data_IF_926520178894
#
_entry.id   IF_926520178894
#
_cell.length_a   1.000
_cell.length_b   1.000
_cell.length_c   1.000
_cell.angle_alpha   90.00
_cell.angle_beta   90.00
_cell.angle_gamma   90.00
#
_symmetry.space_group_name_H-M   'P 1'
#
loop_
_entity.id
_entity.type
_entity.pdbx_description
1 polymer ?
#
# COMPACT_ATOMS: atom_id res chain seq x y z
N UNK A 1 -22.74 15.68 31.48
CA UNK A 1 -23.02 16.03 29.63
C UNK A 1 -22.60 15.20 29.24
N UNK A 2 -23.95 14.23 28.19
CA UNK A 2 -23.56 13.07 27.76
C UNK A 2 -23.17 13.44 26.30
N UNK A 3 -21.80 13.33 25.66
CA UNK A 3 -21.22 13.14 24.49
C UNK A 3 -21.57 12.43 23.28
N UNK A 4 -22.59 11.46 23.06
CA UNK A 4 -22.72 10.55 22.10
C UNK A 4 -24.26 10.69 22.38
N UNK A 5 -24.43 10.45 21.03
CA UNK A 5 -26.15 10.58 20.53
C UNK A 5 -26.66 9.13 20.56
N UNK A 6 -27.34 8.50 20.91
CA UNK A 6 -28.21 7.12 21.18
C UNK A 6 -27.83 6.48 20.00
N UNK A 7 -27.98 6.74 19.14
CA UNK A 7 -27.13 6.05 17.59
C UNK A 7 -26.04 5.71 17.67
N UNK A 8 -25.19 6.07 18.52
CA UNK A 8 -23.75 5.54 18.47
C UNK A 8 -23.39 4.84 19.69
N UNK A 9 -24.43 4.66 21.12
CA UNK A 9 -24.68 4.04 21.83
C UNK A 9 -24.59 2.69 21.13
N UNK A 10 -26.35 2.90 20.51
CA UNK A 10 -26.51 1.23 19.63
C UNK A 10 -25.61 0.89 18.89
N UNK A 11 -24.14 1.16 18.36
CA UNK A 11 -23.14 0.70 17.94
C UNK A 11 -22.02 0.20 18.55
N UNK A 12 -22.14 0.70 19.93
CA UNK A 12 -20.92 0.35 20.31
C UNK A 12 -21.78 -1.18 21.20
N UNK A 13 -22.95 -1.01 22.28
CA UNK A 13 -23.53 -1.74 22.18
C UNK A 13 -23.26 -3.36 21.75
N UNK A 14 -23.43 -3.29 20.50
CA UNK A 14 -23.03 -4.82 19.57
C UNK A 14 -21.66 -4.90 19.31
N UNK A 15 -21.02 -4.31 19.95
CA UNK A 15 -19.50 -4.93 20.21
C UNK A 15 -19.06 -5.29 21.59
N UNK A 16 -19.94 -5.18 22.23
CA UNK A 16 -19.80 -6.57 23.68
C UNK A 16 -20.19 -8.35 23.50
N UNK A 17 -19.46 -8.64 22.34
CA UNK A 17 -19.10 -9.77 22.29
C UNK A 17 -17.50 -9.93 22.78
N UNK A 18 -17.67 -10.40 24.46
CA UNK A 18 -16.66 -10.71 25.11
C UNK A 18 -15.37 -11.23 24.06
N UNK A 19 -14.44 -10.32 23.89
CA UNK A 19 -13.23 -10.52 23.36
C UNK A 19 -12.44 -11.86 23.18
N UNK A 20 -12.77 -12.95 24.15
CA UNK A 20 -12.05 -13.96 24.24
C UNK A 20 -12.95 -14.93 25.44
N UNK A 21 -13.45 -15.99 24.90
CA UNK A 21 -13.47 -16.93 25.63
C UNK A 21 -12.97 -17.80 25.36
N UNK A 22 -11.71 -17.89 25.88
CA UNK A 22 -10.65 -18.65 25.70
C UNK A 22 -9.97 -19.65 25.11
N UNK A 23 -10.20 -19.63 23.71
CA UNK A 23 -9.81 -20.09 22.29
C UNK A 23 -9.31 -19.39 21.64
N UNK A 24 -7.36 -19.21 21.14
CA UNK A 24 -7.22 -18.52 20.03
C UNK A 24 -8.21 -18.55 18.79
N UNK A 25 -8.38 -17.79 18.11
CA UNK A 25 -8.92 -17.51 16.54
C UNK A 25 -8.61 -18.57 16.07
N UNK A 26 -9.49 -19.55 15.22
CA UNK A 26 -9.77 -20.66 14.85
C UNK A 26 -8.04 -21.21 13.67
N UNK A 27 -7.17 -21.80 13.82
CA UNK A 27 -6.49 -21.46 12.57
C UNK A 27 -7.09 -22.25 11.03
N UNK A 28 -6.71 -21.41 10.46
CA UNK A 28 -6.68 -21.30 9.16
C UNK A 28 -5.54 -22.22 8.33
N UNK A 29 -5.51 -23.87 7.95
CA UNK A 29 -4.58 -23.94 7.57
C UNK A 29 -4.63 -24.03 5.88
N UNK A 30 -3.60 -23.65 5.56
CA UNK A 30 -3.55 -22.94 3.71
C UNK A 30 -3.08 -24.82 3.32
N UNK A 31 -4.00 -24.80 1.93
CA UNK A 31 -4.05 -26.17 1.13
C UNK A 31 -2.92 -26.42 0.46
N UNK A 32 -2.47 -25.74 0.25
CA UNK A 32 -1.88 -25.15 -1.13
C UNK A 32 -0.51 -25.89 -1.30
N UNK A 33 0.14 -27.15 -2.08
CA UNK A 33 1.35 -27.69 -1.80
C UNK A 33 1.28 -27.56 -3.42
N UNK A 34 -0.02 -27.05 -3.90
CA UNK A 34 0.38 -26.97 -5.67
C UNK A 34 0.81 -25.57 -6.51
N UNK A 35 1.05 -24.88 -5.52
CA UNK A 35 2.03 -23.01 -5.78
C UNK A 35 2.87 -23.22 -4.34
N UNK A 36 3.68 -24.63 -4.56
CA UNK A 36 5.13 -24.13 -3.45
C UNK A 36 6.06 -23.12 -4.59
N UNK A 37 7.08 -22.47 -3.92
CA UNK A 37 7.77 -21.80 -4.70
C UNK A 37 9.38 -22.36 -4.03
N UNK A 38 10.23 -22.06 -5.11
CA UNK A 38 11.86 -22.63 -4.64
C UNK A 38 12.39 -21.74 -5.46
N UNK A 39 13.88 -21.16 -5.01
CA UNK A 39 14.59 -20.58 -6.01
C UNK A 39 14.55 -20.68 -7.08
N UNK A 40 14.67 -22.25 -7.56
CA UNK A 40 14.87 -22.69 -9.03
C UNK A 40 13.63 -22.77 -9.59
N UNK A 41 12.08 -22.24 -9.12
CA UNK A 41 10.96 -22.19 -9.69
C UNK A 41 10.29 -20.61 -9.86
N UNK A 42 11.04 -20.09 -9.21
CA UNK A 42 10.22 -18.57 -9.37
C UNK A 42 11.43 -17.46 -10.44
N UNK A 43 10.50 -16.89 -11.69
CA UNK A 43 11.25 -15.87 -12.31
C UNK A 43 12.98 -15.04 -11.76
N UNK A 44 13.79 -15.59 -12.55
CA UNK A 44 15.45 -14.57 -11.99
C UNK A 44 15.10 -13.14 -12.17
N UNK A 45 14.39 -12.69 -12.41
CA UNK A 45 14.22 -11.07 -12.30
C UNK A 45 12.91 -10.88 -11.65
N UNK A 46 13.25 -10.17 -10.28
CA UNK A 46 11.51 -10.06 -9.17
C UNK A 46 10.80 -9.57 -10.10
N UNK A 47 10.98 -8.09 -10.86
CA UNK A 47 9.95 -7.36 -11.47
C UNK A 47 9.20 -8.36 -12.17
N UNK A 48 9.66 -9.36 -13.37
CA UNK A 48 8.82 -10.09 -13.58
C UNK A 48 8.09 -10.89 -12.81
N UNK A 49 8.51 -11.56 -11.47
CA UNK A 49 8.16 -12.39 -10.72
C UNK A 49 6.88 -11.63 -9.96
N UNK A 50 6.92 -10.88 -9.89
CA UNK A 50 5.54 -9.60 -9.46
C UNK A 50 4.67 -9.72 -10.03
N UNK A 51 4.66 -9.34 -11.39
CA UNK A 51 4.07 -9.00 -12.46
C UNK A 51 3.24 -10.37 -13.01
N UNK A 52 3.87 -11.22 -12.67
CA UNK A 52 3.20 -12.60 -12.70
C UNK A 52 2.41 -13.31 -11.97
N UNK A 53 2.88 -12.55 -10.48
CA UNK A 53 1.85 -13.00 -9.15
C UNK A 53 0.65 -11.73 -9.09
N UNK A 54 0.86 -10.54 -9.72
CA UNK A 54 -0.25 -9.80 -9.08
C UNK A 54 -1.08 -9.78 -10.40
N UNK A 55 -0.64 -10.51 -11.89
CA UNK A 55 -1.87 -11.09 -13.12
C UNK A 55 -2.55 -11.80 -12.75
N UNK A 56 -2.23 -13.11 -12.03
CA UNK A 56 -2.81 -14.08 -11.53
C UNK A 56 -3.74 -13.76 -10.46
N UNK A 57 -3.57 -12.64 -9.47
CA UNK A 57 -4.63 -12.45 -8.30
C UNK A 57 -5.79 -11.43 -9.19
N UNK A 58 -5.78 -11.03 -10.42
CA UNK A 58 -6.18 -10.46 -10.96
C UNK A 58 -7.01 -10.94 -11.61
N UNK A 59 -6.93 -11.80 -12.20
CA UNK A 59 -7.40 -13.36 -12.81
C UNK A 59 -8.54 -14.20 -11.85
N UNK A 60 -8.09 -14.31 -10.72
CA UNK A 60 -8.42 -14.75 -9.45
C UNK A 60 -9.72 -13.75 -9.07
N UNK A 61 -9.68 -12.73 -9.09
CA UNK A 61 -11.02 -11.50 -9.03
C UNK A 61 -10.57 -10.81 -7.72
N UNK A 62 -9.19 -10.88 -7.27
CA UNK A 62 -9.12 -10.06 -6.01
C UNK A 62 -9.64 -8.64 -5.95
N UNK A 63 -10.47 -8.16 -5.45
CA UNK A 63 -11.21 -6.97 -5.49
C UNK A 63 -9.60 -5.60 -5.17
N UNK A 64 -9.31 -4.74 -5.77
CA UNK A 64 -7.73 -3.92 -6.06
C UNK A 64 -6.73 -4.51 -5.48
N UNK A 65 -5.95 -5.52 -6.06
CA UNK A 65 -4.86 -6.31 -5.85
C UNK A 65 -3.23 -4.93 -6.18
N UNK A 66 -4.18 -4.21 -6.69
CA UNK A 66 -2.89 -2.40 -6.35
C UNK A 66 -3.06 -1.85 -4.86
N UNK A 67 -4.03 -2.61 -4.01
CA UNK A 67 -3.69 -1.97 -2.51
C UNK A 67 -2.73 -2.35 -2.09
N UNK A 68 -1.60 -1.85 -1.49
CA UNK A 68 -0.78 -2.18 -0.64
C UNK A 68 -0.29 -1.51 0.40
N UNK A 69 0.48 -1.68 1.50
CA UNK A 69 0.93 -1.08 2.51
C UNK A 69 1.98 -0.44 1.94
N UNK A 70 1.96 0.57 2.90
CA UNK A 70 3.36 1.38 3.03
C UNK A 70 3.79 2.19 4.39
N UNK A 71 4.79 1.00 4.70
CA UNK A 71 5.55 1.36 5.69
C UNK A 71 6.84 2.74 5.68
N UNK A 72 6.99 3.97 6.33
CA UNK A 72 7.88 4.40 6.84
C UNK A 72 8.42 4.82 7.90
N UNK A 73 9.66 5.40 7.97
CA UNK A 73 9.54 5.65 9.53
C UNK A 73 10.47 7.01 9.72
N UNK A 74 10.49 7.62 10.85
CA UNK A 74 11.43 8.91 11.28
C UNK A 74 12.81 8.33 11.06
N UNK A 75 13.85 9.63 11.23
CA UNK A 75 14.98 9.05 11.35
C UNK A 75 15.67 8.53 12.42
N UNK A 76 14.53 8.83 13.87
CA UNK A 76 15.18 8.11 15.15
C UNK A 76 14.04 6.67 15.10
N UNK A 77 13.30 6.34 14.06
CA UNK A 77 12.92 4.92 13.75
C UNK A 77 11.62 4.71 14.54
N UNK A 78 11.19 6.10 14.62
CA UNK A 78 9.57 5.51 14.83
C UNK A 78 8.58 5.13 13.71
N UNK A 79 8.53 4.10 13.78
CA UNK A 79 7.30 3.51 12.17
C UNK A 79 6.22 4.22 12.03
N UNK A 80 5.93 4.30 11.29
CA UNK A 80 4.61 4.41 10.99
C UNK A 80 3.91 3.62 9.55
N UNK A 81 2.48 3.12 9.23
CA UNK A 81 1.97 2.12 8.39
C UNK A 81 0.61 2.88 7.69
N UNK A 82 0.35 2.90 6.79
CA UNK A 82 -0.85 3.25 5.77
C UNK A 82 -0.90 2.31 5.03
N UNK A 83 -2.79 2.08 4.56
CA UNK A 83 -2.67 1.93 2.89
C UNK A 83 -2.47 3.28 1.64
N UNK A 84 -1.61 2.76 0.58
CA UNK A 84 -2.14 3.54 -0.40
C UNK A 84 -1.88 2.80 -1.39
N UNK A 85 -1.88 3.11 -2.90
CA UNK A 85 -2.41 2.52 -4.17
C UNK A 85 -1.54 2.21 -5.32
N UNK A 86 -0.69 1.39 -5.01
CA UNK A 86 -0.09 1.04 -6.29
C UNK A 86 -1.02 1.14 -7.86
N UNK A 87 0.08 2.41 -8.08
CA UNK A 87 -0.21 2.83 -9.68
C UNK A 87 0.02 2.39 -11.14
N UNK A 88 2.04 2.35 -10.61
CA UNK A 88 2.56 2.36 -11.83
C UNK A 88 3.99 0.83 -11.17
N UNK A 89 4.27 -0.25 -11.62
CA UNK A 89 4.99 -0.58 -11.26
C UNK A 89 6.20 -1.18 -12.78
N UNK A 90 7.13 -1.35 -12.56
CA UNK A 90 8.07 -1.95 -13.54
C UNK A 90 9.77 -1.78 -12.89
N UNK A 91 10.76 -1.39 -13.93
CA UNK A 91 12.08 -2.24 -13.29
C UNK A 91 12.43 -0.58 -13.17
N UNK A 92 11.97 0.66 -13.10
CA UNK A 92 12.23 1.55 -12.26
C UNK A 92 11.77 1.77 -10.76
N UNK A 93 10.60 1.12 -10.42
CA UNK A 93 10.01 1.00 -9.11
C UNK A 93 8.95 0.94 -9.60
N UNK A 94 8.68 0.87 -7.93
CA UNK A 94 6.66 1.03 -7.78
C UNK A 94 6.58 2.51 -7.12
N UNK A 95 5.08 2.78 -7.77
CA UNK A 95 5.04 4.32 -7.72
C UNK A 95 3.33 4.16 -6.78
N UNK A 96 3.62 5.35 -6.00
CA UNK A 96 2.30 5.91 -5.43
C UNK A 96 1.89 7.18 -5.72
N UNK A 97 1.22 7.86 -5.03
CA UNK A 97 0.47 9.11 -5.24
C UNK A 97 0.09 9.73 -4.11
N UNK A 98 0.66 10.78 -3.32
CA UNK A 98 -0.18 11.31 -2.17
C UNK A 98 0.35 12.98 -2.14
N UNK A 99 -0.20 13.70 -1.26
CA UNK A 99 0.27 15.12 -0.88
C UNK A 99 1.78 15.23 -0.02
N UNK A 100 2.47 16.13 -0.80
CA UNK A 100 3.83 16.01 -0.12
C UNK A 100 3.92 16.69 1.85
N UNK A 101 2.86 17.40 1.68
CA UNK A 101 3.02 17.78 2.86
C UNK A 101 2.61 16.67 3.98
N UNK A 102 1.88 15.36 3.62
CA UNK A 102 1.15 14.35 4.74
C UNK A 102 2.50 14.08 5.26
N UNK A 103 1.65 13.09 6.58
CA UNK A 103 2.87 12.50 7.35
C UNK A 103 4.02 11.66 6.59
N UNK A 104 3.34 11.21 6.36
CA UNK A 104 4.92 9.76 5.69
C UNK A 104 5.48 10.51 4.22
N UNK A 105 5.22 11.28 3.47
CA UNK A 105 6.04 12.47 2.78
C UNK A 105 6.84 13.09 3.82
N UNK A 106 6.86 13.53 5.03
CA UNK A 106 7.17 14.49 6.18
C UNK A 106 8.44 12.88 6.44
N UNK A 107 8.22 11.93 6.72
CA UNK A 107 9.00 11.12 6.73
C UNK A 107 10.14 10.53 6.11
N UNK A 108 9.67 10.21 4.49
CA UNK A 108 10.73 10.07 3.34
C UNK A 108 11.14 11.13 3.29
N UNK A 109 11.06 12.24 3.23
CA UNK A 109 11.90 13.62 3.08
C UNK A 109 13.10 13.82 4.49
N UNK A 110 13.07 12.97 5.45
CA UNK A 110 14.30 12.89 6.07
C UNK A 110 14.82 11.96 6.05
N UNK A 111 13.74 10.72 5.71
CA UNK A 111 14.33 9.49 5.60
C UNK A 111 13.44 8.63 4.45
N UNK A 112 14.53 8.47 3.68
CA UNK A 112 14.20 8.12 2.30
C UNK A 112 13.77 6.50 2.35
N UNK A 113 13.37 5.85 3.35
CA UNK A 113 13.32 4.37 3.06
C UNK A 113 12.21 4.00 3.50
N UNK A 114 11.40 3.01 2.55
CA UNK A 114 10.28 2.40 2.37
C UNK A 114 10.54 1.11 2.78
N UNK A 115 9.48 0.47 3.02
CA UNK A 115 9.02 -1.03 2.87
C UNK A 115 7.39 -1.12 2.62
N UNK A 116 7.09 -1.83 1.54
CA UNK A 116 5.55 -2.03 1.13
C UNK A 116 5.21 -3.58 0.96
N UNK A 117 4.16 -3.69 1.25
CA UNK A 117 3.38 -5.19 1.20
C UNK A 117 2.21 -5.32 0.49
N UNK A 118 1.95 -5.98 -0.27
CA UNK A 118 1.29 -6.88 -1.29
C UNK A 118 0.34 -7.78 -0.73
N UNK A 119 -0.70 -8.02 0.19
CA UNK A 119 -1.69 -9.16 0.55
C UNK A 119 -2.11 -9.72 -0.63
N UNK A 120 -2.15 -11.03 -0.80
CA UNK A 120 -3.36 -11.42 -1.79
C UNK A 120 -3.98 -13.13 -0.75
N UNK A 121 -4.50 -12.33 -0.22
CA UNK A 121 -5.34 -14.04 1.05
C UNK A 121 -5.99 -15.19 0.34
N UNK A 122 -6.51 -15.04 -1.27
CA UNK A 122 -7.15 -15.98 -2.12
C UNK A 122 -6.01 -17.12 -2.44
N UNK A 123 -4.80 -16.40 -2.75
CA UNK A 123 -3.78 -17.50 -3.46
C UNK A 123 -2.67 -17.75 -2.27
N UNK A 124 -2.80 -17.15 -1.41
CA UNK A 124 -1.89 -17.15 0.53
C UNK A 124 -0.98 -16.55 -0.03
N UNK A 125 -0.62 -15.61 -0.86
CA UNK A 125 0.27 -14.68 -0.92
C UNK A 125 0.64 -13.58 -0.41
N UNK A 126 1.61 -13.58 -0.47
CA UNK A 126 2.29 -11.90 0.16
C UNK A 126 3.61 -11.43 -0.76
N UNK A 127 4.02 -10.39 -0.78
CA UNK A 127 5.26 -9.44 -1.79
C UNK A 127 5.62 -8.66 -0.70
N UNK A 128 6.64 -8.72 0.13
CA UNK A 128 7.65 -7.55 0.51
C UNK A 128 8.36 -6.62 -0.48
N UNK A 129 8.42 -5.55 -0.36
CA UNK A 129 9.36 -4.87 -0.81
C UNK A 129 10.00 -4.10 -0.06
N UNK A 130 11.09 -3.85 -0.14
CA UNK A 130 12.08 -2.87 0.72
C UNK A 130 13.54 -2.02 -0.44
N UNK A 131 12.72 -0.73 -0.26
CA UNK A 131 14.32 0.23 -0.94
C UNK A 131 14.30 1.29 -0.38
N UNK A 132 14.81 2.36 -1.30
CA UNK A 132 15.09 3.78 -0.93
C UNK A 132 13.75 4.36 -1.47
N UNK A 133 13.15 5.46 -1.73
CA UNK A 133 12.49 6.38 -2.08
C UNK A 133 12.36 7.76 -2.64
N UNK A 134 12.59 7.97 -3.65
CA UNK A 134 12.62 9.56 -4.85
C UNK A 134 11.03 9.69 -4.79
N UNK A 135 10.91 10.92 -4.82
CA UNK A 135 10.39 11.68 -5.89
C UNK A 135 10.30 10.87 -7.50
N UNK A 136 8.47 11.06 -8.11
CA UNK A 136 8.49 11.16 -9.55
C UNK A 136 9.14 12.48 -9.93
N UNK A 137 9.03 12.08 -11.04
CA UNK A 137 8.94 13.58 -12.18
C UNK A 137 7.38 14.43 -11.74
N UNK A 138 7.77 15.59 -12.25
CA UNK A 138 6.69 16.72 -12.44
C UNK A 138 5.32 16.06 -13.47
N UNK A 139 6.19 15.62 -14.63
CA UNK A 139 5.39 15.20 -15.84
C UNK A 139 4.77 13.41 -15.34
N UNK A 140 5.52 12.79 -14.78
CA UNK A 140 4.46 11.48 -14.21
C UNK A 140 3.51 11.91 -13.18
N UNK A 141 3.63 13.12 -12.59
CA UNK A 141 2.40 13.25 -11.51
C UNK A 141 1.46 13.92 -12.39
N UNK A 142 1.65 14.99 -13.18
CA UNK A 142 0.69 15.53 -13.84
C UNK A 142 -0.35 14.66 -14.48
N UNK A 143 0.54 13.62 -15.59
CA UNK A 143 0.06 12.96 -16.29
C UNK A 143 -0.93 12.06 -15.48
N UNK A 144 -0.68 11.42 -14.25
CA UNK A 144 -1.08 10.65 -13.20
C UNK A 144 -2.61 11.39 -12.80
N UNK A 145 -2.46 12.38 -12.24
CA UNK A 145 -3.07 13.41 -11.60
C UNK A 145 -4.60 13.82 -13.33
N UNK A 146 -4.68 13.99 -13.68
CA UNK A 146 -5.30 14.65 -15.32
C UNK A 146 -5.96 13.05 -15.50
N UNK A 147 -5.46 11.81 -15.33
CA UNK A 147 -6.44 10.31 -15.67
C UNK A 147 -7.07 10.17 -14.00
N UNK A 148 -7.26 10.82 -13.06
CA UNK A 148 -7.76 10.56 -12.28
C UNK A 148 -9.18 11.41 -12.68
N UNK A 149 -10.36 10.25 -11.47
CA UNK A 149 -11.87 10.71 -11.52
C UNK A 149 -11.64 11.90 -10.85
N UNK A 150 -12.59 13.27 -11.52
CA UNK A 150 -12.29 14.42 -11.37
C UNK A 150 -12.50 14.89 -9.91
N UNK A 151 -13.98 13.77 -9.06
CA UNK A 151 -13.83 13.80 -7.53
C UNK A 151 -12.69 14.07 -6.74
N UNK A 152 -11.34 12.94 -7.45
CA UNK A 152 -10.25 12.95 -6.81
C UNK A 152 -9.25 13.71 -7.13
N UNK A 153 -9.54 14.50 -8.04
CA UNK A 153 -8.43 15.68 -8.26
C UNK A 153 -9.18 16.90 -7.42
N UNK A 154 -10.27 16.64 -7.01
CA UNK A 154 -10.84 17.83 -6.31
C UNK A 154 -10.55 17.92 -4.73
N UNK A 155 -11.11 16.41 -4.57
CA UNK A 155 -10.10 16.11 -2.91
C UNK A 155 -8.85 16.24 -2.96
N UNK A 156 -7.73 16.21 -4.13
CA UNK A 156 -6.35 16.27 -3.89
C UNK A 156 -5.96 17.80 -4.15
N UNK A 157 -6.73 18.61 -4.41
CA UNK A 157 -6.86 20.34 -4.72
C UNK A 157 -7.77 20.72 -3.59
N UNK A 158 -8.15 19.98 -2.35
CA UNK A 158 -8.71 20.68 -1.36
C UNK A 158 -7.66 20.40 0.25
N UNK A 159 -7.83 19.13 -0.11
CA UNK A 159 -6.94 18.67 1.12
C UNK A 159 -5.72 18.84 1.88
N UNK A 160 -5.47 19.28 2.90
CA UNK A 160 -4.23 19.07 3.60
C UNK A 160 -3.91 17.92 4.18
N UNK A 161 -3.62 17.02 3.80
CA UNK A 161 -3.46 15.63 4.11
C UNK A 161 -2.69 15.08 5.40
N UNK A 162 -3.19 14.51 6.15
CA UNK A 162 -2.71 14.00 7.83
C UNK A 162 -2.86 15.66 8.93
N UNK A 163 -3.38 16.87 8.43
CA UNK A 163 -3.62 17.76 9.22
C UNK A 163 -5.17 17.62 9.73
N UNK A 164 -4.91 18.68 10.92
CA UNK A 164 -6.68 18.34 11.76
C UNK A 164 -7.48 18.92 10.94
N UNK A 165 -8.99 18.19 11.07
CA UNK A 165 -9.94 18.42 9.84
C UNK A 165 -10.37 19.59 10.66
N UNK A 166 -10.45 21.03 11.21
CA UNK A 166 -11.16 22.27 11.41
C UNK A 166 -12.41 22.52 11.51
N UNK A 167 -12.46 22.18 10.23
CA UNK A 167 -13.56 22.60 9.61
C UNK A 167 -14.40 21.25 8.44
N UNK A 168 -15.39 20.66 8.40
CA UNK A 168 -15.90 19.67 7.75
C UNK A 168 -16.40 20.35 6.53
N UNK A 169 -17.90 21.06 7.50
CA UNK A 169 -18.34 21.66 6.36
C UNK A 169 -17.84 22.45 5.36
N UNK A 170 -16.60 23.39 6.13
CA UNK A 170 -15.83 24.16 4.89
C UNK A 170 -15.74 23.25 3.90
N UNK A 171 -15.07 22.22 4.36
CA UNK A 171 -13.77 21.23 3.27
C UNK A 171 -14.62 20.33 2.17
N UNK A 172 -15.82 19.99 2.53
CA UNK A 172 -16.84 19.21 2.10
C UNK A 172 -17.53 20.00 0.70
N UNK A 173 -18.06 21.72 1.34
CA UNK A 173 -18.60 22.62 0.73
C UNK A 173 -17.24 22.94 -0.48
N UNK A 174 -16.25 23.09 0.04
CA UNK A 174 -14.97 23.48 -1.06
C UNK A 174 -14.41 22.11 -2.41
N UNK A 175 -14.99 20.56 -1.61
CA UNK A 175 -14.76 19.44 -2.58
C UNK A 175 -15.82 19.75 -3.30
N UNK A 176 -17.43 19.77 -3.29
CA UNK A 176 -18.39 19.67 -4.01
C UNK A 176 -17.80 20.93 -5.16
N UNK A 177 -17.93 22.10 -4.27
CA UNK A 177 -17.92 23.12 -5.63
C UNK A 177 -16.50 22.89 -6.91
N UNK A 178 -15.39 22.00 -6.28
CA UNK A 178 -14.52 21.79 -7.07
C UNK A 178 -14.86 20.37 -8.55
N UNK A 179 -15.38 19.51 -7.14
CA UNK A 179 -15.68 18.62 -8.37
C UNK A 179 -16.83 18.37 -9.03
N UNK A 180 -18.39 19.44 -8.78
CA UNK A 180 -19.21 19.48 -9.87
C UNK A 180 -18.87 21.47 -10.73
N UNK A 181 -17.88 21.49 -11.06
CA UNK A 181 -17.60 22.85 -11.42
C UNK A 181 -16.94 22.57 -12.63
N UNK A 182 -17.07 23.26 -14.14
CA UNK A 182 -16.47 22.88 -15.18
C UNK A 182 -15.00 23.35 -15.14
N UNK A 183 -14.50 24.06 -14.83
CA UNK A 183 -13.16 24.69 -14.86
C UNK A 183 -12.49 23.37 -14.51
N UNK A 184 -10.92 23.62 -15.79
CA UNK A 184 -9.98 21.92 -15.28
C UNK A 184 -9.47 22.08 -14.56
N UNK A 185 -8.84 21.60 -13.37
CA UNK A 185 -7.88 21.13 -12.59
C UNK A 185 -6.63 21.11 -12.60
N UNK A 186 -5.74 21.87 -11.99
CA UNK A 186 -4.16 21.43 -12.22
C UNK A 186 -4.05 20.49 -11.14
N UNK A 187 -2.69 19.99 -11.27
CA UNK A 187 -2.03 19.40 -10.78
C UNK A 187 -0.98 19.71 -9.56
N UNK A 188 -1.89 20.04 -7.88
CA UNK A 188 -1.52 20.99 -7.12
C UNK A 188 0.45 20.53 -6.74
N UNK A 189 1.08 21.70 -6.63
CA UNK A 189 2.32 21.87 -6.19
C UNK A 189 2.67 20.58 -5.25
N UNK A 190 2.35 20.54 -4.12
CA UNK A 190 2.05 19.55 -3.11
C UNK A 190 1.85 18.19 -3.13
N UNK A 191 1.73 18.18 -4.07
CA UNK A 191 0.82 16.85 -4.90
C UNK A 191 1.51 16.10 -5.65
N UNK A 192 2.06 14.52 -5.59
CA UNK A 192 2.84 13.99 -6.61
C UNK A 192 3.04 12.59 -6.27
N UNK A 193 3.74 11.76 -7.57
CA UNK A 193 4.09 10.65 -7.11
C UNK A 193 5.87 10.25 -6.42
N UNK A 194 5.66 9.25 -5.97
CA UNK A 194 6.90 8.83 -5.37
C UNK A 194 6.91 7.34 -5.80
N UNK A 195 8.72 7.12 -5.94
CA UNK A 195 8.95 5.78 -6.64
C UNK A 195 9.71 5.29 -5.80
N UNK A 196 9.43 4.08 -4.57
CA UNK A 196 10.61 3.31 -4.28
C UNK A 196 11.42 2.10 -5.15
N UNK A 197 12.23 2.78 -5.34
CA UNK A 197 12.94 2.16 -6.02
C UNK A 197 13.99 0.64 -5.01
N UNK A 198 13.28 -0.82 -5.60
CA UNK A 198 13.79 -1.76 -5.11
C UNK A 198 15.41 -2.28 -4.69
N UNK A 199 15.42 -2.32 -3.39
CA UNK A 199 16.89 -3.48 -2.57
C UNK A 199 16.64 -4.61 -2.24
N UNK A 200 15.76 -5.29 -2.12
CA UNK A 200 15.11 -6.12 -1.66
C UNK A 200 13.57 -6.78 -1.81
N UNK A 201 13.74 -7.90 -2.69
CA UNK A 201 12.12 -8.49 -2.67
C UNK A 201 11.98 -9.74 -1.98
N UNK A 202 10.65 -9.61 -1.26
CA UNK A 202 10.55 -11.41 -0.54
C UNK A 202 9.32 -11.71 -0.92
N UNK A 203 8.98 -12.60 -1.80
CA UNK A 203 7.83 -13.71 -1.81
C UNK A 203 7.51 -14.57 -1.01
N UNK A 204 6.61 -14.64 -0.61
CA UNK A 204 6.13 -15.22 0.38
C UNK A 204 4.60 -16.26 0.22
N UNK A 205 4.45 -17.79 -0.09
CA UNK A 205 3.52 -18.73 -0.07
C UNK A 205 3.52 -19.30 1.19
N UNK A 206 1.42 -19.03 1.19
CA UNK A 206 1.27 -19.80 1.99
C UNK A 206 1.41 -21.50 1.67
N UNK A 207 2.19 -22.31 2.96
CA UNK A 207 1.73 -23.41 2.89
C UNK A 207 1.26 -24.40 4.36
N UNK A 208 0.74 -25.87 4.43
CA UNK A 208 1.01 -26.10 5.58
C UNK A 208 0.93 -26.33 7.05
N UNK A 209 0.97 -26.67 8.05
CA UNK A 209 1.63 -26.92 8.99
C UNK A 209 2.90 -25.64 9.46
N UNK A 210 2.53 -24.52 8.60
CA UNK A 210 3.14 -23.06 8.97
C UNK A 210 4.37 -22.74 8.27
N UNK A 211 4.97 -24.01 7.40
CA UNK A 211 6.32 -24.39 6.46
C UNK A 211 6.23 -23.58 5.74
N UNK A 212 5.91 -22.21 5.69
CA UNK A 212 5.55 -21.47 4.49
C UNK A 212 7.23 -21.12 3.55
N UNK A 213 6.90 -21.15 2.24
CA UNK A 213 7.87 -20.93 1.50
C UNK A 213 8.10 -19.75 1.04
N UNK A 214 9.77 -19.15 1.07
CA UNK A 214 10.12 -17.48 1.29
C UNK A 214 11.20 -17.56 0.48
N UNK A 215 10.85 -17.11 -1.10
CA UNK A 215 12.17 -16.76 -1.83
C UNK A 215 12.73 -15.26 -1.29
N UNK A 216 13.56 -14.64 -1.51
CA UNK A 216 13.97 -13.26 -1.64
C UNK A 216 14.76 -13.30 -2.75
N UNK A 217 14.84 -11.82 -2.88
CA UNK A 217 16.07 -11.62 -4.09
C UNK A 217 16.19 -10.32 -3.58
N UNK A 218 17.94 -10.23 -3.24
CA UNK A 218 18.65 -9.27 -2.74
C UNK A 218 19.36 -8.33 -3.40
N UNK A 219 19.53 -6.79 -3.92
CA UNK A 219 20.19 -6.25 -5.02
C UNK A 219 21.42 -6.27 -4.62
N UNK A 220 22.56 -6.41 -5.69
CA UNK A 220 24.21 -6.54 -5.83
C UNK A 220 24.26 -5.73 -7.28
N UNK A 221 25.55 -4.66 -6.79
CA UNK A 221 26.15 -4.46 -8.21
C UNK A 221 26.04 -5.48 -9.78
N UNK A 222 25.57 -6.90 -9.02
CA UNK A 222 25.74 -7.83 -10.39
C UNK A 222 24.55 -8.28 -11.02
N UNK A 223 23.43 -7.56 -10.02
CA UNK A 223 21.91 -8.00 -10.33
C UNK A 223 21.34 -8.74 -9.00
N UNK A 224 20.73 -9.20 -9.25
CA UNK A 224 19.84 -10.20 -8.49
C UNK A 224 20.53 -11.59 -7.74
N UNK A 225 20.61 -11.30 -6.52
CA UNK A 225 20.65 -13.06 -5.59
C UNK A 225 19.48 -13.39 -5.45
N UNK A 226 19.14 -14.55 -5.38
CA UNK A 226 17.93 -15.64 -5.32
C UNK A 226 18.36 -16.06 -3.90
N UNK A 227 17.86 -16.23 -2.69
CA UNK A 227 17.77 -17.22 -1.60
C UNK A 227 16.46 -17.49 -1.28
N UNK A 228 16.77 -18.56 -0.32
CA UNK A 228 15.38 -19.29 0.76
C UNK A 228 15.45 -19.24 2.16
N UNK A 229 14.43 -18.53 2.86
CA UNK A 229 14.47 -18.38 4.14
C UNK A 229 13.93 -19.78 4.27
N UNK A 230 14.41 -19.95 5.81
CA UNK A 230 12.97 -20.41 6.95
C UNK A 230 11.82 -20.00 7.14
N UNK A 231 10.89 -20.71 7.08
CA UNK A 231 9.28 -20.39 7.88
C UNK A 231 9.63 -19.45 9.12
#
# INVERSE_FOLDING_TARGET
>A
MDLYSSSVRERFALVERPLMNSSYPPRVDYDNNENSIRSSSVHPDPFEQFKLWYSEEEIEGVEEPHRISLATCTPDGIPSLRMVLLKIFGPEGFFFFTDYQSRKAQELSLNPKAAILSHWPRLQRQVRIEGSVKKSSREVSENYFDDRPRLSQAAASVSSQSSEMLDRDEFESRLKGLATGSSTLSCPENWGGYCLVPELFEFWQGQRGRVHDRVIYEKTPAGWILKELQP
#
